data_IF_511586598539
#
_entry.id   IF_511586598539
#
_cell.length_a   1.000
_cell.length_b   1.000
_cell.length_c   1.000
_cell.angle_alpha   90.00
_cell.angle_beta   90.00
_cell.angle_gamma   90.00
#
_symmetry.space_group_name_H-M   'P 1'
#
loop_
_entity.id
_entity.type
_entity.pdbx_description
1 polymer ?
#
# COMPACT_ATOMS: atom_id res chain seq x y z
N UNK A 1 0.53 22.54 -0.06
CA UNK A 1 0.11 21.57 1.66
C UNK A 1 -1.46 22.08 1.68
N UNK A 2 -2.28 21.20 0.80
CA UNK A 2 -3.80 21.24 1.41
C UNK A 2 -4.44 19.62 1.60
N UNK A 3 -3.56 18.99 0.88
CA UNK A 3 -3.98 17.48 1.52
C UNK A 3 -3.82 16.67 2.67
N UNK A 4 -2.52 17.06 3.52
CA UNK A 4 -2.38 16.70 4.62
C UNK A 4 -3.09 17.01 5.69
N UNK A 5 -3.12 18.81 5.77
CA UNK A 5 -4.32 18.94 6.43
C UNK A 5 -5.93 18.70 6.22
N UNK A 6 -6.14 17.89 4.97
CA UNK A 6 -7.53 17.48 4.65
C UNK A 6 -8.12 16.30 4.87
N UNK A 7 -6.90 15.17 4.99
CA UNK A 7 -6.78 14.19 5.15
C UNK A 7 -7.04 13.67 6.82
N UNK A 8 -6.80 14.74 7.57
CA UNK A 8 -6.69 14.76 8.71
C UNK A 8 -5.15 14.31 9.37
N UNK A 9 -4.27 14.69 8.90
CA UNK A 9 -2.91 14.36 8.89
C UNK A 9 -2.88 14.50 10.26
N UNK A 10 -3.31 15.46 11.08
CA UNK A 10 -2.90 15.76 12.47
C UNK A 10 -3.29 14.86 13.29
N UNK A 11 -4.80 13.44 12.96
CA UNK A 11 -4.65 12.53 14.14
C UNK A 11 -4.53 11.53 13.36
N UNK A 12 -4.34 11.48 12.08
CA UNK A 12 -3.85 10.35 11.74
C UNK A 12 -2.49 9.26 11.96
N UNK A 13 -2.85 7.80 12.24
CA UNK A 13 -1.72 7.29 13.00
C UNK A 13 -0.73 6.77 12.17
N UNK A 14 -1.10 6.52 10.85
CA UNK A 14 -1.00 6.15 9.87
C UNK A 14 -0.69 6.17 8.04
N UNK A 15 0.01 6.66 7.54
CA UNK A 15 -0.56 6.91 5.90
C UNK A 15 0.29 5.99 4.91
N UNK A 16 -0.94 5.40 4.01
CA UNK A 16 -0.04 4.23 3.26
C UNK A 16 -0.18 4.51 1.82
N UNK A 17 0.95 4.58 0.26
CA UNK A 17 1.24 5.26 0.16
C UNK A 17 1.46 3.99 -1.22
N UNK A 18 -0.05 3.75 -1.60
CA UNK A 18 0.10 2.45 -3.09
C UNK A 18 0.28 2.45 -3.94
N UNK A 19 0.88 3.93 -4.34
CA UNK A 19 1.64 4.46 -5.93
C UNK A 19 2.17 5.28 -5.50
N UNK A 20 3.38 5.91 -4.93
CA UNK A 20 3.89 6.94 -4.75
C UNK A 20 5.10 7.16 -5.99
N UNK A 21 5.06 8.52 -6.04
CA UNK A 21 5.88 9.13 -6.72
C UNK A 21 7.28 9.50 -5.79
N UNK A 22 8.46 8.94 -6.67
CA UNK A 22 10.38 9.07 -5.81
C UNK A 22 10.15 10.43 -5.50
N UNK A 23 9.97 11.56 -6.27
CA UNK A 23 10.07 12.50 -6.33
C UNK A 23 9.34 13.54 -5.41
N UNK A 24 8.29 13.41 -5.65
CA UNK A 24 7.18 14.12 -4.71
C UNK A 24 7.57 13.45 -3.22
N UNK A 25 7.81 12.68 -2.79
CA UNK A 25 8.21 12.18 -1.97
C UNK A 25 9.10 12.39 -1.06
N UNK A 26 10.19 12.51 -2.14
CA UNK A 26 11.58 13.05 -1.54
C UNK A 26 11.35 14.95 -1.37
N UNK A 27 10.48 15.39 -2.12
CA UNK A 27 10.25 16.80 -1.72
C UNK A 27 9.77 17.06 -0.54
N UNK A 28 8.19 16.61 -0.42
CA UNK A 28 7.48 16.45 1.11
C UNK A 28 8.24 15.87 2.11
N UNK A 29 8.71 14.68 2.38
CA UNK A 29 9.22 14.35 3.23
C UNK A 29 10.03 14.91 4.51
N UNK A 30 10.83 15.89 4.30
CA UNK A 30 11.30 16.69 4.88
C UNK A 30 10.36 17.91 5.95
N UNK A 31 9.11 18.53 4.83
CA UNK A 31 7.72 18.89 5.49
C UNK A 31 6.99 18.33 6.36
N UNK A 32 7.00 16.99 6.42
CA UNK A 32 6.33 16.08 6.80
C UNK A 32 6.51 15.79 7.84
N UNK A 33 7.78 15.68 8.21
CA UNK A 33 8.38 15.04 9.32
C UNK A 33 8.27 16.15 10.61
N UNK A 34 8.92 17.51 9.93
CA UNK A 34 8.62 18.49 11.24
C UNK A 34 7.37 18.58 11.91
N UNK A 35 6.06 18.07 10.52
CA UNK A 35 4.84 18.87 11.33
C UNK A 35 3.92 17.65 11.63
N UNK A 36 4.39 16.25 11.69
CA UNK A 36 3.70 15.15 11.82
C UNK A 36 4.61 14.36 12.44
N UNK A 37 5.65 14.29 13.29
CA UNK A 37 6.72 13.72 13.44
C UNK A 37 6.48 12.34 13.73
N UNK A 38 5.21 12.17 14.79
CA UNK A 38 4.66 10.68 15.19
C UNK A 38 3.42 10.09 13.62
N UNK A 39 3.62 10.31 12.52
CA UNK A 39 2.58 9.67 11.38
C UNK A 39 3.72 8.68 10.93
N UNK A 40 3.39 7.49 10.71
CA UNK A 40 3.62 6.82 9.85
C UNK A 40 3.81 6.57 9.11
N UNK A 41 4.43 6.60 8.01
CA UNK A 41 4.10 7.02 6.81
C UNK A 41 4.87 4.96 5.77
N UNK A 42 3.89 4.56 5.33
CA UNK A 42 4.54 3.27 4.26
C UNK A 42 4.22 3.66 3.50
N UNK A 43 5.02 3.04 1.85
CA UNK A 43 5.14 3.20 0.68
C UNK A 43 4.96 1.62 0.08
N UNK A 44 3.87 1.48 -0.61
CA UNK A 44 4.19 0.17 -1.37
C UNK A 44 5.03 0.72 -2.89
N UNK A 45 6.28 -0.47 -3.42
CA UNK A 45 7.13 -0.10 -3.73
C UNK A 45 7.18 -1.51 -4.77
N UNK A 46 7.39 -1.46 -6.38
CA UNK A 46 7.17 -2.48 -7.26
C UNK A 46 8.85 -3.10 -7.80
N UNK A 47 10.21 -2.21 -6.97
CA UNK A 47 11.41 -2.68 -7.80
C UNK A 47 12.09 -2.29 -5.99
N UNK A 48 13.61 -2.96 -6.42
CA UNK A 48 14.28 -3.19 -5.37
C UNK A 48 15.30 -1.75 -5.64
N UNK A 49 15.16 -1.13 -6.50
CA UNK A 49 15.31 0.11 -6.92
C UNK A 49 14.67 1.52 -5.62
N UNK A 50 13.49 1.03 -6.43
CA UNK A 50 12.57 2.14 -5.30
C UNK A 50 12.21 1.92 -3.35
N UNK A 51 12.53 0.72 -3.58
CA UNK A 51 12.33 0.51 -2.06
C UNK A 51 14.28 0.49 -1.31
N UNK A 52 15.28 0.68 -2.41
CA UNK A 52 16.69 1.31 -1.41
C UNK A 52 16.18 3.10 -1.78
N UNK A 53 15.41 3.49 -2.70
CA UNK A 53 15.44 5.26 -2.42
C UNK A 53 14.66 5.56 -1.73
N UNK A 54 13.55 4.56 -1.17
CA UNK A 54 12.87 5.32 0.13
C UNK A 54 13.26 4.88 1.65
N UNK A 55 14.05 3.88 1.25
CA UNK A 55 14.98 3.75 2.61
C UNK A 55 15.71 4.84 3.10
N UNK A 56 16.50 5.21 1.80
CA UNK A 56 17.10 6.27 1.96
C UNK A 56 16.83 7.57 2.32
N UNK A 57 15.31 7.87 2.06
CA UNK A 57 14.40 8.83 2.80
C UNK A 57 14.05 8.60 4.16
N UNK A 58 14.54 7.54 4.65
CA UNK A 58 13.33 7.05 5.88
C UNK A 58 12.56 6.68 5.99
N UNK A 59 11.76 6.41 4.65
CA UNK A 59 10.00 6.42 4.73
C UNK A 59 10.37 4.53 4.78
N UNK A 60 9.41 3.50 5.46
CA UNK A 60 9.35 2.78 5.51
C UNK A 60 8.31 1.81 4.06
N UNK A 61 9.47 1.50 3.47
CA UNK A 61 8.76 0.99 2.06
C UNK A 61 8.70 -0.24 2.23
N UNK A 62 8.19 -1.21 1.15
CA UNK A 62 7.39 -2.80 1.40
C UNK A 62 7.48 -2.86 -0.31
N UNK A 63 8.44 -3.82 -0.79
CA UNK A 63 7.53 -4.73 -1.99
C UNK A 63 6.79 -5.19 -2.34
N UNK A 64 6.05 -4.80 -2.99
CA UNK A 64 4.73 -5.47 -3.37
C UNK A 64 5.16 -7.10 -4.40
N UNK A 65 5.42 -7.98 -3.42
CA UNK A 65 5.99 -9.47 -4.09
C UNK A 65 4.78 -10.03 -3.71
N UNK A 66 3.95 -10.15 -2.60
CA UNK A 66 3.23 -11.07 -2.00
C UNK A 66 2.27 -11.66 -3.28
N UNK A 67 0.83 -12.57 -2.43
CA UNK A 67 -0.41 -12.81 -2.71
C UNK A 67 -1.33 -13.03 -1.65
N UNK A 68 -1.70 -11.47 -1.24
CA UNK A 68 -2.56 -10.69 -1.79
C UNK A 68 -1.30 -9.34 -1.43
N UNK A 69 -1.99 -8.76 -2.89
CA UNK A 69 -0.16 -6.94 -3.21
C UNK A 69 -0.44 -6.23 -2.11
N UNK A 70 0.51 -6.77 -1.44
CA UNK A 70 0.50 -5.23 -0.46
C UNK A 70 0.37 -5.95 1.19
N UNK A 71 -0.12 -7.53 1.33
CA UNK A 71 -0.76 -7.81 2.05
C UNK A 71 0.61 -7.73 3.48
N UNK A 72 2.29 -7.68 3.24
CA UNK A 72 2.59 -7.81 3.85
C UNK A 72 3.08 -6.32 4.40
N UNK A 73 2.77 -5.06 3.90
CA UNK A 73 2.70 -4.12 4.56
C UNK A 73 1.40 -3.36 4.92
N UNK A 74 0.48 -4.18 5.04
CA UNK A 74 -0.51 -3.80 5.71
C UNK A 74 -0.49 -4.40 7.62
N UNK A 75 0.38 -5.84 7.09
CA UNK A 75 0.40 -6.70 8.41
C UNK A 75 1.70 -5.71 9.22
N UNK A 76 2.87 -5.14 8.50
CA UNK A 76 3.58 -4.23 8.96
C UNK A 76 3.00 -3.21 9.64
N UNK A 77 1.94 -2.28 9.41
CA UNK A 77 1.19 -1.15 9.72
C UNK A 77 0.86 -1.78 10.95
N UNK A 78 -0.44 -2.42 11.05
CA UNK A 78 -1.20 -3.13 12.15
C UNK A 78 -0.33 -3.22 13.19
N UNK A 79 0.65 -4.58 13.00
CA UNK A 79 1.79 -4.42 13.97
C UNK A 79 2.70 -3.14 14.58
N UNK A 80 2.52 -1.86 13.73
CA UNK A 80 3.41 -1.06 14.47
C UNK A 80 2.24 -0.27 15.05
N UNK A 81 1.18 -0.27 14.84
CA UNK A 81 0.23 0.29 15.26
C UNK A 81 -0.88 -0.55 17.05
N UNK A 82 0.25 -1.63 17.42
CA UNK A 82 -0.03 -2.58 18.34
C UNK A 82 -1.17 -3.08 18.38
N UNK A 83 -1.48 -3.76 17.08
CA UNK A 83 -2.36 -4.97 17.16
C UNK A 83 -1.67 -6.05 17.40
N UNK A 84 -1.70 -6.78 18.70
CA UNK A 84 -1.14 -8.35 19.15
C UNK A 84 -1.03 -9.15 17.81
N UNK A 85 0.08 -9.72 18.21
CA UNK A 85 0.63 -11.09 16.99
C UNK A 85 -0.64 -11.87 16.68
N UNK A 86 -1.28 -12.41 18.00
CA UNK A 86 -2.48 -13.64 17.48
C UNK A 86 -3.61 -13.02 16.96
N UNK A 87 -4.17 -11.92 16.83
CA UNK A 87 -5.08 -11.38 16.30
C UNK A 87 -4.71 -10.79 14.83
N UNK A 88 -3.21 -10.68 14.49
CA UNK A 88 -3.11 -10.41 13.07
C UNK A 88 -2.73 -11.19 12.56
N UNK A 89 -2.68 -12.42 13.18
CA UNK A 89 -2.67 -13.86 12.81
C UNK A 89 -3.71 -14.24 12.48
N UNK A 90 -4.92 -14.38 12.90
CA UNK A 90 -6.39 -14.42 12.84
C UNK A 90 -6.28 -13.86 11.50
N UNK A 91 -5.69 -12.24 11.39
CA UNK A 91 -6.94 -11.77 10.39
C UNK A 91 -6.29 -11.86 9.73
N UNK A 92 -4.60 -12.20 9.36
CA UNK A 92 -4.07 -13.07 7.51
C UNK A 92 -4.24 -14.30 7.52
N UNK A 93 -4.81 -15.18 8.54
CA UNK A 93 -5.20 -16.34 8.17
C UNK A 93 -6.96 -16.24 7.10
N UNK A 94 -7.75 -15.14 7.52
CA UNK A 94 -8.98 -14.90 7.45
C UNK A 94 -8.75 -14.02 5.68
N UNK A 95 -7.93 -13.53 5.74
CA UNK A 95 -7.29 -12.61 4.12
C UNK A 95 -6.86 -13.25 2.89
N UNK A 96 -6.51 -14.36 3.70
CA UNK A 96 -5.77 -15.62 2.53
C UNK A 96 -7.14 -16.03 1.92
N UNK A 97 -7.62 -16.85 3.41
CA UNK A 97 -9.18 -17.52 3.05
C UNK A 97 -9.88 -16.68 1.80
N UNK A 98 -9.92 -15.42 2.34
CA UNK A 98 -11.01 -14.40 1.36
C UNK A 98 -10.57 -13.90 0.08
N UNK A 99 -9.19 -14.03 -0.02
CA UNK A 99 -8.48 -14.34 -1.82
C UNK A 99 -8.37 -15.21 -2.11
N UNK A 100 -8.61 -16.20 -1.49
CA UNK A 100 -8.44 -17.72 -2.15
C UNK A 100 -9.51 -17.63 -2.89
N UNK A 101 -10.90 -17.40 -2.08
CA UNK A 101 -12.59 -17.49 -2.82
C UNK A 101 -12.89 -16.39 -3.45
N UNK A 102 -12.37 -15.15 -3.35
CA UNK A 102 -12.59 -13.77 -4.41
C UNK A 102 -12.02 -14.18 -5.93
N UNK A 103 -10.57 -14.89 -5.93
CA UNK A 103 -10.33 -15.17 -7.22
C UNK A 103 -10.93 -15.69 -7.77
N UNK A 104 -12.02 -16.69 -7.49
CA UNK A 104 -12.46 -17.53 -8.31
C UNK A 104 -13.54 -16.67 -9.21
N UNK A 105 -14.30 -15.67 -8.54
CA UNK A 105 -15.19 -14.78 -9.31
C UNK A 105 -14.83 -13.09 -10.38
N UNK A 106 -13.78 -12.64 -9.30
CA UNK A 106 -13.46 -11.67 -9.80
C UNK A 106 -12.11 -11.71 -11.03
N UNK A 107 -11.54 -12.65 -11.15
CA UNK A 107 -10.72 -13.28 -12.52
C UNK A 107 -11.13 -13.24 -13.84
N UNK A 108 -12.70 -14.15 -13.30
CA UNK A 108 -13.49 -13.84 -15.02
C UNK A 108 -14.05 -12.58 -15.51
N UNK A 109 -14.69 -11.76 -14.43
CA UNK A 109 -14.92 -10.53 -15.24
C UNK A 109 -14.24 -9.72 -15.47
N UNK A 110 -12.95 -9.45 -14.76
CA UNK A 110 -12.12 -8.97 -15.35
C UNK A 110 -11.01 -9.10 -16.73
N UNK A 111 -11.04 -10.76 -16.90
CA UNK A 111 -10.41 -11.12 -18.04
C UNK A 111 -11.49 -10.93 -19.49
N UNK A 112 -12.51 -11.27 -19.05
CA UNK A 112 -13.84 -11.05 -20.02
C UNK A 112 -13.54 -9.35 -20.52
N UNK A 113 -13.89 -8.60 -19.62
CA UNK A 113 -13.82 -6.96 -20.30
C UNK A 113 -12.52 -6.67 -20.96
N UNK A 114 -11.39 -7.44 -20.54
CA UNK A 114 -10.04 -6.78 -21.06
C UNK A 114 -9.87 -7.63 -22.67
N UNK A 115 -10.48 -8.75 -22.83
CA UNK A 115 -10.66 -9.82 -24.09
C UNK A 115 -11.71 -9.07 -25.05
N UNK A 116 -13.28 -7.95 -24.90
CA UNK A 116 -14.05 -7.26 -25.17
C UNK A 116 -13.52 -6.16 -25.54
N UNK A 117 -12.48 -5.22 -24.85
CA UNK A 117 -12.06 -4.17 -25.41
C UNK A 117 -10.59 -4.50 -26.48
N UNK A 118 -10.39 -6.35 -26.60
CA UNK A 118 -8.83 -5.76 -27.58
C UNK A 118 -9.80 -5.97 -29.22
N UNK A 119 -11.10 -6.66 -29.01
CA UNK A 119 -11.70 -7.11 -30.63
C UNK A 119 -12.28 -5.76 -30.72
N UNK A 120 -12.90 -4.68 -30.27
CA UNK A 120 -13.46 -3.43 -30.34
C UNK A 120 -12.34 -2.31 -31.32
N UNK A 121 -11.27 -2.63 -30.90
CA UNK A 121 -10.52 -1.48 -31.43
C UNK A 121 -9.49 -2.30 -32.77
N UNK A 122 -10.21 -3.38 -33.76
CA UNK A 122 -9.55 -4.19 -34.25
C UNK A 122 -10.63 -4.65 -35.89
N UNK A 123 -11.34 -3.50 -35.77
CA UNK A 123 -12.99 -3.78 -36.60
C UNK A 123 -12.87 -2.72 -37.13
#
# INVERSE_FOLDING_TARGET
MKLMDAIGGSNARAVVLGKARFEVSKEVTPGIERRFPDLIRLVAVETLQDLDNYLELNVRAHLVASEPKGIEMVADMLRILGVPDDELADWLSREADLFTIGDASDRQDRTDELEEETVDEAA
#
